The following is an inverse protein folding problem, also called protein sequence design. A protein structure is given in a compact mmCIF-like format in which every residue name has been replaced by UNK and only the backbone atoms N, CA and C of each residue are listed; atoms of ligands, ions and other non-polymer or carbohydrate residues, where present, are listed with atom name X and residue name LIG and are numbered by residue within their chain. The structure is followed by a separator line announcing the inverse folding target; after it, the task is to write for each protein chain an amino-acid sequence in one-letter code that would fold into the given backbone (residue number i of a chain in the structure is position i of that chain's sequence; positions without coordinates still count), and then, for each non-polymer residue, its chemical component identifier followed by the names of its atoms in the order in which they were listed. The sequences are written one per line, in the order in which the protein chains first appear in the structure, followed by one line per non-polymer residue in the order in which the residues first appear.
data_IF_710259097253
#
_entry.id   IF_710259097253
#
_cell.length_a   1.000
_cell.length_b   1.000
_cell.length_c   1.000
_cell.angle_alpha   90.00
_cell.angle_beta   90.00
_cell.angle_gamma   90.00
#
_symmetry.space_group_name_H-M   'P 1'
#
loop_
_entity.id
_entity.type
_entity.pdbx_description
1 polymer ?
#
# COMPACT_ATOMS: atom_id res chain seq x y z
N UNK A 1 -13.15 11.17 -11.42
CA UNK A 1 -14.23 9.75 -10.64
C UNK A 1 -15.34 10.48 -11.28
N UNK A 2 -15.79 11.70 -12.52
CA UNK A 2 -16.83 12.32 -12.50
C UNK A 2 -18.10 11.44 -13.17
N UNK A 3 -17.09 10.47 -14.33
CA UNK A 3 -18.20 9.60 -14.60
C UNK A 3 -18.97 8.50 -13.47
N UNK A 4 -18.62 7.86 -12.64
CA UNK A 4 -19.28 7.21 -12.18
C UNK A 4 -19.62 8.01 -10.93
N UNK A 5 -20.01 9.17 -10.64
CA UNK A 5 -20.69 9.81 -9.14
C UNK A 5 -22.05 10.14 -9.70
N UNK A 6 -22.64 9.52 -9.00
CA UNK A 6 -24.36 9.40 -8.78
C UNK A 6 -25.14 9.91 -7.28
N UNK A 7 -25.90 10.16 -7.29
CA UNK A 7 -26.68 10.66 -5.84
C UNK A 7 -27.12 9.32 -5.16
N UNK A 8 -27.09 9.71 -4.11
CA UNK A 8 -27.71 8.59 -2.79
C UNK A 8 -28.80 8.75 -2.60
N UNK A 9 -29.94 8.22 -1.71
CA UNK A 9 -31.21 8.20 -1.41
C UNK A 9 -30.96 9.61 -0.49
N UNK A 10 -30.17 10.56 -0.19
CA UNK A 10 -30.08 11.70 0.97
C UNK A 10 -29.72 12.55 -0.48
N UNK A 11 -29.78 12.52 -1.30
CA UNK A 11 -29.44 13.46 -2.40
C UNK A 11 -27.53 14.09 -2.34
N UNK A 12 -26.99 13.07 -2.17
CA UNK A 12 -25.33 13.42 -1.76
C UNK A 12 -24.95 12.84 -2.46
N UNK A 13 -23.69 13.07 -3.09
CA UNK A 13 -22.71 12.45 -4.24
C UNK A 13 -22.09 11.30 -3.66
N UNK A 14 -22.52 10.48 -4.64
CA UNK A 14 -21.67 9.09 -3.89
C UNK A 14 -21.80 7.87 -5.12
N UNK A 15 -20.98 7.06 -4.79
CA UNK A 15 -20.73 5.95 -6.11
C UNK A 15 -21.77 4.65 -6.12
N UNK A 16 -21.94 3.83 -6.95
CA UNK A 16 -22.27 2.61 -6.86
C UNK A 16 -21.46 2.23 -6.36
N UNK A 17 -20.55 1.28 -4.58
CA UNK A 17 -20.19 0.62 -4.98
C UNK A 17 -19.93 -1.20 -5.00
N UNK A 18 -20.79 -1.26 -5.34
CA UNK A 18 -21.71 -2.82 -6.31
C UNK A 18 -20.43 -2.54 -7.35
N UNK A 19 -19.95 -1.29 -8.16
CA UNK A 19 -19.50 -1.27 -9.43
C UNK A 19 -17.74 -1.38 -9.00
N UNK A 20 -17.54 -2.68 -9.45
CA UNK A 20 -15.75 -3.01 -9.00
C UNK A 20 -15.10 -1.35 -9.88
N UNK A 21 -15.45 -1.08 -10.92
CA UNK A 21 -14.75 0.12 -11.77
C UNK A 21 -14.64 1.60 -10.92
N UNK A 22 -16.09 1.29 -10.66
CA UNK A 22 -16.29 2.88 -9.19
C UNK A 22 -15.53 2.55 -8.62
N UNK A 23 -15.61 2.17 -7.66
CA UNK A 23 -14.45 1.49 -6.31
C UNK A 23 -12.73 2.21 -6.84
N UNK A 24 -12.39 0.89 -7.82
CA UNK A 24 -11.04 1.19 -8.58
C UNK A 24 -10.51 2.92 -8.77
N UNK A 25 -11.92 3.69 -9.51
CA UNK A 25 -11.60 5.47 -10.03
C UNK A 25 -11.74 5.71 -8.54
N UNK A 26 -12.31 5.59 -7.42
CA UNK A 26 -12.76 6.17 -5.76
C UNK A 26 -11.25 6.57 -5.27
N UNK A 27 -10.92 4.91 -5.41
CA UNK A 27 -9.27 4.76 -4.78
C UNK A 27 -8.30 5.58 -4.94
N UNK A 28 -8.36 5.57 -6.60
CA UNK A 28 -7.37 6.12 -7.48
C UNK A 28 -7.46 7.40 -7.15
N UNK A 29 -8.68 8.39 -6.93
CA UNK A 29 -8.85 10.24 -6.84
C UNK A 29 -8.41 10.08 -5.42
N UNK A 30 -8.67 8.84 -4.11
CA UNK A 30 -8.18 9.43 -2.97
C UNK A 30 -6.59 9.30 -2.85
N UNK A 31 -5.90 7.95 -3.60
CA UNK A 31 -4.76 8.41 -4.06
C UNK A 31 -3.95 9.96 -4.54
N UNK A 32 -4.67 10.10 -5.11
CA UNK A 32 -3.87 11.26 -5.65
C UNK A 32 -4.14 12.22 -5.16
N UNK A 33 -5.17 12.53 -4.50
CA UNK A 33 -6.23 13.61 -3.52
C UNK A 33 -5.04 13.82 -2.54
N UNK A 34 -5.23 13.25 -1.76
CA UNK A 34 -3.72 13.13 -0.69
C UNK A 34 -3.01 12.74 -0.48
N UNK A 35 -2.33 11.75 -1.06
CA UNK A 35 -0.93 11.04 -1.77
C UNK A 35 -0.67 11.65 -2.76
N UNK A 36 -0.80 12.41 -3.74
CA UNK A 36 -0.11 12.87 -4.89
C UNK A 36 0.43 11.61 -6.19
N UNK A 37 -0.61 11.11 -5.89
CA UNK A 37 -0.13 9.60 -6.79
C UNK A 37 -0.69 9.85 -8.30
N UNK A 38 -0.17 9.75 -9.37
CA UNK A 38 0.05 10.05 -10.92
C UNK A 38 -0.62 9.03 -11.14
N UNK A 39 -0.04 7.95 -11.01
CA UNK A 39 -0.54 6.63 -11.65
C UNK A 39 -1.05 5.71 -10.18
N UNK A 40 -1.94 5.04 -10.89
CA UNK A 40 -2.50 3.81 -9.70
C UNK A 40 -3.55 3.05 -10.66
N UNK A 41 -3.19 1.72 -10.74
CA UNK A 41 -3.81 1.20 -11.13
C UNK A 41 -3.55 -0.50 -10.87
N UNK A 42 -4.81 -1.50 -11.02
CA UNK A 42 -4.52 -2.78 -10.32
C UNK A 42 -5.10 -3.54 -11.20
N UNK A 43 -4.36 -4.72 -11.38
CA UNK A 43 -4.91 -6.12 -12.79
C UNK A 43 -6.41 -6.27 -12.28
N UNK A 44 -6.72 -7.01 -13.28
CA UNK A 44 -7.87 -7.28 -13.35
C UNK A 44 -8.20 -8.83 -11.93
N UNK A 45 -9.35 -8.89 -11.20
CA UNK A 45 -9.37 -10.03 -10.29
C UNK A 45 -8.19 -9.76 -9.18
N UNK A 46 -7.25 -8.68 -9.19
CA UNK A 46 -7.12 -8.41 -8.07
C UNK A 46 -7.98 -7.30 -6.90
N UNK A 47 -7.60 -7.78 -5.81
CA UNK A 47 -8.11 -6.75 -4.71
C UNK A 47 -7.93 -5.07 -4.58
N UNK A 48 -9.05 -4.56 -4.74
CA UNK A 48 -9.01 -3.11 -4.62
C UNK A 48 -9.11 -2.84 -3.27
N UNK A 49 -8.09 -2.70 -2.33
CA UNK A 49 -8.35 -2.13 -1.31
C UNK A 49 -8.76 -0.73 -0.65
N UNK A 50 -10.02 -0.99 0.58
CA UNK A 50 -10.57 0.31 0.56
C UNK A 50 -9.14 1.72 1.49
N UNK A 51 -9.07 2.48 0.79
CA UNK A 51 -8.07 3.02 1.16
C UNK A 51 -7.89 4.09 2.60
N UNK A 52 -9.22 4.40 2.92
CA UNK A 52 -9.10 4.89 4.59
C UNK A 52 -9.12 3.49 5.22
N UNK A 53 -9.40 2.86 5.40
CA UNK A 53 -8.99 1.47 6.51
C UNK A 53 -7.37 1.53 6.15
N UNK A 54 -6.89 1.44 4.93
CA UNK A 54 -5.20 1.15 5.07
C UNK A 54 -4.61 2.19 5.39
N UNK A 55 -4.81 3.48 5.39
CA UNK A 55 -4.39 4.92 5.79
C UNK A 55 -4.35 4.74 7.48
N UNK A 56 -5.86 4.70 7.83
CA UNK A 56 -5.76 3.84 9.56
C UNK A 56 -4.74 3.04 9.86
N UNK A 57 -4.73 2.11 9.49
CA UNK A 57 -3.60 1.16 9.80
C UNK A 57 -2.11 1.45 10.07
N UNK A 58 -1.55 2.25 8.98
CA UNK A 58 -0.39 2.91 8.44
C UNK A 58 -0.39 4.25 9.73
N UNK A 59 -1.39 4.98 10.11
CA UNK A 59 -1.53 5.71 11.05
C UNK A 59 -1.14 4.96 12.53
N UNK A 60 -2.21 4.26 12.98
CA UNK A 60 -1.61 3.78 14.46
C UNK A 60 -0.68 2.76 14.58
N UNK A 61 0.54 2.42 13.18
CA UNK A 61 1.92 1.88 13.16
C UNK A 61 2.60 3.29 13.74
N UNK A 62 2.37 4.45 12.88
CA UNK A 62 2.93 5.83 12.97
C UNK A 62 3.12 6.00 14.67
N UNK A 63 1.86 5.57 15.19
CA UNK A 63 1.42 6.23 16.88
C UNK A 63 2.18 5.01 17.78
N UNK A 64 1.84 3.74 17.26
CA UNK A 64 2.95 2.77 18.11
C UNK A 64 4.30 3.05 18.03
N UNK A 65 4.93 3.40 17.06
CA UNK A 65 6.17 3.77 16.94
C UNK A 65 7.09 4.98 18.10
N UNK A 66 5.88 5.95 17.41
CA UNK A 66 5.99 7.07 18.16
C UNK A 66 5.83 7.23 19.95
N UNK A 67 5.16 6.31 20.44
CA UNK A 67 4.56 5.88 21.41
C UNK A 67 6.23 5.15 22.16
N UNK A 68 6.62 4.19 21.62
CA UNK A 68 8.14 3.67 22.31
C UNK A 68 9.00 4.97 21.31
N UNK A 69 9.01 6.20 21.09
CA UNK A 69 10.08 7.26 20.92
C UNK A 69 9.64 8.75 21.55
N UNK A 70 9.47 8.80 22.91
CA UNK A 70 8.78 9.97 23.26
C UNK A 70 7.72 10.43 22.78
N UNK A 71 6.97 9.43 22.60
CA UNK A 71 5.47 10.40 21.79
C UNK A 71 5.58 11.46 20.24
N UNK A 72 7.13 10.92 19.84
CA UNK A 72 7.39 11.65 18.65
C UNK A 72 7.32 10.37 17.46
N UNK A 73 6.44 10.71 16.43
CA UNK A 73 6.38 9.63 15.91
C UNK A 73 7.41 10.24 14.85
N UNK A 74 8.43 8.87 14.50
CA UNK A 74 9.64 9.02 13.74
C UNK A 74 9.35 9.06 11.83
N UNK A 75 10.22 9.83 11.28
CA UNK A 75 9.35 10.42 10.06
C UNK A 75 11.37 10.09 9.31
N UNK A 76 10.74 9.95 7.98
CA UNK A 76 12.08 9.85 7.17
C UNK A 76 12.27 8.48 6.72
N UNK A 77 13.17 8.57 5.77
CA UNK A 77 13.83 7.42 4.97
C UNK A 77 14.89 6.22 5.53
N UNK A 78 15.24 6.80 6.76
CA UNK A 78 16.09 6.03 7.62
C UNK A 78 15.39 5.17 8.46
N UNK A 79 13.39 5.16 8.50
CA UNK A 79 12.55 4.36 9.36
C UNK A 79 12.36 3.49 7.63
N UNK A 80 12.71 2.39 8.13
CA UNK A 80 12.84 1.17 6.77
C UNK A 80 11.51 0.03 7.26
N UNK A 81 10.89 -0.14 6.57
CA UNK A 81 9.07 -1.05 6.35
C UNK A 81 9.73 -2.30 5.86
N UNK A 82 9.26 -3.52 6.79
CA UNK A 82 8.95 -4.20 5.67
C UNK A 82 7.27 -4.44 5.26
N UNK A 83 7.28 -4.50 4.39
CA UNK A 83 6.06 -5.21 3.98
C UNK A 83 5.90 -6.74 3.03
N UNK A 84 4.92 -7.62 3.77
CA UNK A 84 4.96 -8.53 3.95
C UNK A 84 3.58 -8.91 2.78
N UNK A 85 3.88 -8.89 1.72
CA UNK A 85 2.53 -9.46 0.64
C UNK A 85 1.90 -7.92 0.49
N UNK A 86 3.09 -7.20 -0.29
CA UNK A 86 2.74 -5.77 -0.47
C UNK A 86 1.71 -6.05 -1.42
N UNK A 87 1.18 -7.05 -2.35
CA UNK A 87 0.14 -6.89 -3.36
C UNK A 87 0.03 -5.88 -4.77
N UNK A 88 -0.76 -5.79 -5.49
CA UNK A 88 -0.43 -5.37 -6.95
C UNK A 88 -0.67 -4.08 -6.69
N UNK A 89 -1.02 -3.39 -5.45
CA UNK A 89 -2.00 -2.28 -5.09
C UNK A 89 -0.79 -1.29 -4.64
N UNK A 90 0.43 -1.85 -4.32
CA UNK A 90 1.12 -1.33 -3.34
C UNK A 90 0.66 -0.05 -2.19
N UNK A 91 0.00 -0.34 -1.74
CA UNK A 91 -1.07 0.90 -0.74
C UNK A 91 -0.14 1.31 0.43
N UNK A 92 0.15 0.44 1.41
CA UNK A 92 1.10 0.37 2.23
C UNK A 92 2.47 1.45 2.27
N UNK A 93 3.10 0.58 1.47
CA UNK A 93 4.33 1.74 0.81
C UNK A 93 3.54 2.89 0.30
N UNK A 94 3.11 3.52 -0.61
CA UNK A 94 2.22 4.80 -0.66
C UNK A 94 2.21 5.36 0.27
N UNK A 95 1.02 5.22 1.12
CA UNK A 95 0.86 5.50 1.96
C UNK A 95 2.02 6.41 3.16
N UNK A 96 2.77 5.33 3.66
CA UNK A 96 3.68 5.44 5.02
C UNK A 96 5.28 6.27 3.93
N UNK A 97 5.32 5.62 2.86
CA UNK A 97 6.46 6.88 2.04
C UNK A 97 5.80 8.48 2.36
N UNK A 98 4.60 8.63 1.98
CA UNK A 98 3.74 9.86 1.50
C UNK A 98 3.56 10.65 2.96
N UNK A 99 3.37 10.09 3.55
CA UNK A 99 2.79 10.50 5.47
C UNK A 99 4.18 10.49 6.34
N UNK A 100 4.89 10.32 5.92
CA UNK A 100 5.99 9.75 7.06
C UNK A 100 7.39 9.79 6.22
N UNK A 101 7.92 9.48 5.05
CA UNK A 101 9.17 9.70 4.32
C UNK A 101 9.61 8.51 4.76
N UNK A 102 8.61 6.97 5.00
CA UNK A 102 9.76 6.15 5.06
C UNK A 102 10.19 5.56 4.54
N UNK A 103 10.76 4.32 4.10
CA UNK A 103 11.40 3.99 2.98
C UNK A 103 10.72 2.26 3.15
N UNK A 104 10.70 1.64 2.03
CA UNK A 104 9.74 0.36 1.88
C UNK A 104 10.45 -0.95 1.20
N UNK A 105 10.49 -1.93 1.73
CA UNK A 105 10.98 -3.62 1.21
C UNK A 105 9.46 -4.00 1.01
N UNK A 106 9.13 -4.22 0.13
CA UNK A 106 7.69 -5.16 -0.30
C UNK A 106 8.32 -6.44 -1.06
N UNK A 107 7.62 -7.45 -0.41
CA UNK A 107 7.97 -8.51 -0.60
C UNK A 107 6.42 -9.30 -1.48
N UNK A 108 6.41 -10.32 -2.06
CA UNK A 108 5.48 -11.20 -2.25
C UNK A 108 5.60 -12.07 -3.20
N UNK A 109 4.88 -13.21 -3.23
CA UNK A 109 4.86 -14.39 -3.86
C UNK A 109 4.34 -14.45 -5.29
N UNK A 110 4.00 -13.68 -5.59
CA UNK A 110 2.85 -13.40 -7.08
C UNK A 110 3.64 -12.22 -7.75
N UNK A 111 4.69 -12.85 -8.66
CA UNK A 111 4.91 -12.01 -9.67
C UNK A 111 4.61 -10.95 -10.85
N UNK A 112 2.86 -11.16 -10.63
CA UNK A 112 2.09 -10.55 -11.34
C UNK A 112 1.66 -9.13 -10.65
N UNK A 113 1.89 -9.43 -9.19
CA UNK A 113 1.49 -8.43 -7.66
C UNK A 113 2.92 -7.48 -8.13
N UNK A 114 4.13 -8.09 -7.80
CA UNK A 114 4.76 -7.18 -8.14
C UNK A 114 5.34 -6.58 -9.04
N UNK A 115 5.07 -6.98 -10.34
CA UNK A 115 4.77 -6.25 -11.75
C UNK A 115 4.23 -5.20 -11.72
N UNK A 116 2.80 -5.48 -11.19
CA UNK A 116 1.78 -4.32 -10.72
C UNK A 116 2.38 -3.34 -10.03
N UNK A 117 2.91 -3.37 -8.57
CA UNK A 117 3.51 -2.50 -7.81
C UNK A 117 4.67 -2.15 -8.48
N UNK A 118 5.85 -2.20 -9.10
CA UNK A 118 7.00 -2.15 -9.83
C UNK A 118 6.39 -0.54 -10.47
N UNK A 119 5.10 -1.46 -11.47
CA UNK A 119 4.87 0.08 -12.35
C UNK A 119 4.29 1.01 -11.84
N UNK A 120 3.54 0.89 -10.42
CA UNK A 120 3.02 2.24 -10.29
C UNK A 120 4.16 3.00 -9.35
N UNK A 121 5.44 2.38 -8.57
CA UNK A 121 6.25 2.87 -8.07
C UNK A 121 7.13 3.50 -8.92
N UNK A 122 7.39 3.27 -10.20
CA UNK A 122 8.10 3.45 -11.35
C UNK A 122 7.11 5.17 -11.79
N UNK A 123 6.27 4.68 -12.48
CA UNK A 123 5.09 5.55 -12.32
C UNK A 123 4.86 7.36 -11.66
N UNK A 124 5.34 6.99 -10.38
CA UNK A 124 5.24 7.88 -9.34
C UNK A 124 6.64 8.31 -8.88
N UNK A 125 6.95 9.84 -8.72
CA UNK A 125 7.86 10.27 -8.86
C UNK A 125 8.19 10.67 -6.88
N UNK A 126 9.29 9.97 -6.66
CA UNK A 126 9.63 10.00 -4.92
C UNK A 126 8.97 8.73 -4.73
N UNK A 127 8.66 7.74 -5.26
CA UNK A 127 8.18 6.27 -4.57
C UNK A 127 9.37 5.48 -4.92
N UNK A 128 10.12 5.67 -5.91
CA UNK A 128 11.14 5.24 -6.20
C UNK A 128 12.83 4.67 -5.82
N UNK A 129 12.55 6.07 -5.42
CA UNK A 129 14.09 5.98 -4.15
C UNK A 129 13.51 5.42 -2.75
N UNK A 130 12.42 4.91 -2.64
CA UNK A 130 11.57 5.01 -1.25
C UNK A 130 11.38 3.65 -1.31
N UNK A 131 11.25 2.55 -2.52
CA UNK A 131 10.22 1.30 -2.55
C UNK A 131 10.80 0.41 -3.32
N UNK A 132 11.33 -0.41 -2.54
CA UNK A 132 12.12 -1.75 -3.38
C UNK A 132 11.10 -3.04 -3.20
N UNK A 133 10.95 -3.70 -4.69
CA UNK A 133 10.11 -4.69 -4.17
C UNK A 133 10.88 -5.85 -4.93
N UNK A 134 10.74 -7.47 -3.69
CA UNK A 134 11.59 -8.18 -4.21
C UNK A 134 10.30 -9.58 -3.94
N UNK A 135 10.84 -10.47 -4.66
CA UNK A 135 10.03 -11.88 -5.00
C UNK A 135 10.06 -13.10 -4.15
N UNK A 136 9.55 -13.27 -3.25
CA UNK A 136 9.67 -14.49 -2.08
C UNK A 136 9.45 -15.82 -2.88
N UNK A 137 10.56 -16.43 -3.35
CA UNK A 137 10.61 -17.21 -4.41
C UNK A 137 9.88 -19.37 -3.31
N UNK A 138 9.71 -18.77 -2.19
CA UNK A 138 9.08 -20.09 -1.41
C UNK A 138 8.50 -19.45 -0.55
N UNK A 139 6.93 -20.12 -0.96
CA UNK A 139 5.78 -19.19 0.11
C UNK A 139 6.02 -19.80 1.53
N UNK A 140 6.56 -20.68 1.85
CA UNK A 140 6.66 -21.23 3.11
C UNK A 140 7.65 -20.37 3.94
N UNK A 141 8.57 -19.48 3.27
CA UNK A 141 9.17 -18.24 4.12
C UNK A 141 8.80 -17.23 3.79
N UNK A 142 9.22 -16.30 5.01
CA UNK A 142 8.61 -15.06 5.33
C UNK A 142 10.02 -13.90 5.09
N UNK A 143 10.93 -14.03 5.97
CA UNK A 143 12.10 -13.33 6.24
C UNK A 143 12.73 -14.10 5.11
N UNK A 144 13.19 -15.20 4.77
CA UNK A 144 14.45 -16.12 4.24
C UNK A 144 14.17 -16.06 2.51
N UNK A 145 15.58 -15.27 2.12
CA UNK A 145 15.57 -14.99 0.36
C UNK A 145 14.84 -13.56 0.61
N UNK A 146 14.31 -12.80 1.38
CA UNK A 146 14.37 -11.67 1.36
C UNK A 146 14.80 -10.64 2.22
N UNK A 147 15.51 -10.77 3.06
CA UNK A 147 16.49 -10.08 4.20
C UNK A 147 17.94 -10.36 3.47
N UNK A 148 18.36 -9.00 3.29
CA UNK A 148 19.88 -8.79 2.88
C UNK A 148 20.46 -8.95 4.25
N UNK A 149 22.04 -9.29 4.51
CA UNK A 149 22.75 -10.14 5.61
C UNK A 149 23.17 -8.52 6.66
N UNK A 150 23.10 -7.16 6.46
CA UNK A 150 23.33 -6.36 6.65
C UNK A 150 22.21 -5.51 7.01
N UNK A 151 21.20 -5.77 6.37
CA UNK A 151 19.36 -5.00 6.41
C UNK A 151 18.78 -4.84 7.73
N UNK A 152 18.59 -3.37 8.15
CA UNK A 152 18.08 -3.65 9.28
C UNK A 152 16.57 -3.19 8.96
N UNK A 153 15.59 -3.14 9.68
CA UNK A 153 14.27 -3.16 9.66
C UNK A 153 13.69 -2.75 10.78
N UNK A 154 12.87 -1.47 10.91
CA UNK A 154 12.64 -0.55 11.68
C UNK A 154 11.06 -1.45 12.47
N UNK A 155 10.24 -1.96 11.60
CA UNK A 155 9.19 -2.70 11.73
C UNK A 155 8.71 -3.76 10.40
N UNK A 156 7.81 -4.76 10.86
CA UNK A 156 7.18 -5.43 9.76
C UNK A 156 5.74 -5.02 9.48
N UNK A 157 5.49 -5.23 8.25
CA UNK A 157 3.82 -5.15 8.18
C UNK A 157 3.21 -6.17 7.76
N UNK A 158 2.07 -6.88 7.51
CA UNK A 158 1.12 -7.68 6.64
C UNK A 158 -0.52 -7.49 7.02
N UNK A 159 -0.57 -7.92 6.11
CA UNK A 159 -2.07 -7.97 5.72
C UNK A 159 -2.71 -9.62 5.05
N UNK A 160 -2.32 -10.88 5.50
CA UNK A 160 -2.64 -11.89 4.82
C UNK A 160 -3.75 -11.69 4.57
N UNK A 161 -3.97 -12.74 3.34
CA UNK A 161 -5.18 -13.06 2.77
C UNK A 161 -5.99 -13.32 3.74
N UNK A 162 -7.61 -13.60 4.20
CA UNK A 162 -8.51 -14.00 4.79
C UNK A 162 -9.19 -15.14 4.60
N UNK A 163 -9.13 -15.37 3.62
CA UNK A 163 -9.28 -16.63 2.74
C UNK A 163 -8.50 -17.22 2.04
N UNK A 164 -8.08 -18.57 1.83
CA UNK A 164 -7.90 -19.47 0.94
C UNK A 164 -9.02 -19.95 -0.19
N UNK A 165 -9.16 -19.53 -0.97
CA UNK A 165 -9.84 -19.62 -2.23
C UNK A 165 -10.83 -21.06 -1.77
N UNK A 166 -11.89 -20.86 -2.00
CA UNK A 166 -13.23 -22.12 -2.02
C UNK A 166 -12.53 -23.17 -2.26
#
# INVERSE_FOLDING_TARGET
LSPFVLRNVQNEESIDFSNPAAVKMLNAALLRHFYGIVYWDIPENYLCPPIPGRADYIHHIAELLGNNNYGKIPTGKKIVCLDIGIGANCVYPIIGTREYGWSFIGSDIDPVSLASANKIIDSNPGLKEMVTCRLQPNPTDIFNGIMQEDEIIDLTICNPPFHTSP
#
